data_IF_146152950239
#
_entry.id   IF_146152950239
#
_cell.length_a   1.000
_cell.length_b   1.000
_cell.length_c   1.000
_cell.angle_alpha   90.00
_cell.angle_beta   90.00
_cell.angle_gamma   90.00
#
_symmetry.space_group_name_H-M   'P 1'
#
loop_
_entity.id
_entity.type
_entity.pdbx_description
1 polymer ?
#
# COMPACT_ATOMS: atom_id res chain seq x y z
N UNK A 1 -5.07 -31.93 17.46
CA UNK A 1 -4.82 -30.53 17.26
C UNK A 1 -5.17 -30.10 19.13
N UNK A 2 -6.04 -30.41 19.67
CA UNK A 2 -6.23 -30.15 20.79
C UNK A 2 -5.58 -30.72 22.14
N UNK A 3 -5.39 -31.45 21.80
CA UNK A 3 -4.17 -33.01 22.87
C UNK A 3 -3.04 -32.71 22.56
N UNK A 4 -2.26 -32.13 21.64
CA UNK A 4 -1.45 -31.46 20.82
C UNK A 4 -0.99 -30.39 21.80
N UNK A 5 -2.09 -29.25 21.81
CA UNK A 5 -1.80 -28.12 22.11
C UNK A 5 -1.58 -28.29 24.04
N UNK A 6 -2.49 -29.05 24.69
CA UNK A 6 -2.46 -29.11 26.30
C UNK A 6 -1.06 -30.16 26.52
N UNK A 7 -0.63 -30.67 25.40
CA UNK A 7 0.87 -31.34 25.49
C UNK A 7 1.51 -30.38 25.53
N UNK A 8 1.82 -29.24 24.47
CA UNK A 8 2.93 -28.25 24.12
C UNK A 8 2.46 -27.40 25.78
N UNK A 9 1.45 -26.92 25.92
CA UNK A 9 1.33 -26.27 27.26
C UNK A 9 1.60 -26.67 28.30
N UNK A 10 1.62 -27.66 28.78
CA UNK A 10 2.13 -28.76 30.32
C UNK A 10 3.81 -29.02 30.31
N UNK A 11 3.98 -28.97 28.74
CA UNK A 11 5.70 -29.16 28.57
C UNK A 11 6.42 -27.65 28.23
N UNK A 12 5.63 -26.82 28.19
CA UNK A 12 6.68 -25.49 28.16
C UNK A 12 7.59 -25.21 29.19
N UNK A 13 8.89 -24.83 28.33
CA UNK A 13 9.67 -24.29 29.69
C UNK A 13 9.80 -23.12 30.25
N UNK A 14 9.82 -23.05 31.45
CA UNK A 14 9.66 -22.12 32.47
C UNK A 14 9.79 -20.21 31.98
N UNK A 15 11.15 -20.32 31.09
CA UNK A 15 11.22 -18.64 30.49
C UNK A 15 10.08 -18.91 29.52
N UNK A 16 9.77 -19.68 28.79
CA UNK A 16 8.78 -19.28 27.57
C UNK A 16 7.35 -19.11 28.02
N UNK A 17 7.09 -19.81 29.20
CA UNK A 17 5.72 -19.26 30.30
C UNK A 17 5.74 -18.35 30.82
N UNK A 18 6.57 -18.30 31.14
CA UNK A 18 6.87 -16.59 32.53
C UNK A 18 7.04 -15.37 31.00
N UNK A 19 7.43 -15.58 29.96
CA UNK A 19 7.46 -14.48 29.18
C UNK A 19 6.01 -14.94 28.43
N UNK A 20 5.29 -15.81 28.12
CA UNK A 20 4.25 -15.56 27.76
C UNK A 20 3.27 -15.35 28.57
N UNK A 21 3.16 -15.41 29.86
CA UNK A 21 2.21 -14.59 31.12
C UNK A 21 2.96 -13.20 31.15
N UNK A 22 4.01 -13.04 31.26
CA UNK A 22 3.98 -11.10 31.42
C UNK A 22 3.53 -10.85 29.91
N UNK A 23 3.79 -11.49 29.01
CA UNK A 23 2.85 -10.26 27.51
C UNK A 23 1.13 -10.63 27.77
N UNK A 24 0.92 -11.63 28.04
CA UNK A 24 -0.80 -12.15 28.40
C UNK A 24 -0.98 -11.01 29.34
N UNK A 25 -0.55 -10.81 30.43
CA UNK A 25 -1.22 -9.79 31.73
C UNK A 25 -0.69 -8.37 31.29
N UNK A 26 0.03 -8.11 30.46
CA UNK A 26 0.27 -6.88 29.92
C UNK A 26 -0.66 -6.73 29.03
N UNK A 27 -1.02 -7.09 28.07
CA UNK A 27 -2.32 -6.98 27.55
C UNK A 27 -4.12 -6.91 28.22
N UNK A 28 -3.82 -7.54 29.12
CA UNK A 28 -4.96 -7.68 29.86
C UNK A 28 -5.12 -6.69 30.60
N UNK A 29 -3.57 -6.47 31.59
CA UNK A 29 -3.96 -5.07 32.01
C UNK A 29 -3.94 -3.72 31.31
N UNK A 30 -3.57 -3.90 29.96
CA UNK A 30 -3.71 -2.32 29.42
C UNK A 30 -4.91 -2.17 28.63
N UNK A 31 -5.91 -3.31 27.97
CA UNK A 31 -7.09 -3.20 27.31
C UNK A 31 -8.05 -3.32 28.43
N UNK A 32 -8.17 -2.21 28.99
CA UNK A 32 -9.39 -2.12 30.26
C UNK A 32 -10.30 -1.80 29.23
N UNK A 33 -11.54 -1.57 29.96
CA UNK A 33 -12.98 -0.76 29.57
C UNK A 33 -12.30 1.01 28.87
N UNK A 34 -11.70 0.98 29.98
CA UNK A 34 -11.41 3.07 30.02
C UNK A 34 -9.97 3.00 28.76
N UNK A 35 -9.28 2.29 28.56
CA UNK A 35 -8.56 2.23 27.44
C UNK A 35 -9.15 2.29 25.68
N UNK A 36 -10.37 1.66 26.52
CA UNK A 36 -11.15 1.18 24.92
C UNK A 36 -11.84 2.15 24.54
N UNK A 37 -12.53 3.04 25.60
CA UNK A 37 -13.31 4.11 25.88
C UNK A 37 -12.53 5.60 24.68
N UNK A 38 -11.06 5.38 25.40
CA UNK A 38 -10.18 6.31 24.79
C UNK A 38 -9.92 6.24 23.32
N UNK A 39 -9.29 4.78 23.40
CA UNK A 39 -9.18 4.58 21.80
C UNK A 39 -10.41 5.16 20.80
N UNK A 40 -11.63 4.68 21.27
CA UNK A 40 -12.68 5.10 20.10
C UNK A 40 -13.02 6.71 20.38
N UNK A 41 -12.59 7.65 21.12
CA UNK A 41 -12.76 8.67 21.02
C UNK A 41 -11.75 9.55 20.69
N UNK A 42 -10.22 8.48 20.50
CA UNK A 42 -9.18 9.19 19.99
C UNK A 42 -9.39 8.91 18.44
N UNK A 43 -9.68 7.90 18.29
CA UNK A 43 -10.84 7.27 16.49
C UNK A 43 -11.23 8.33 15.83
N UNK A 44 -12.74 9.05 17.03
CA UNK A 44 -13.58 9.71 16.40
C UNK A 44 -12.74 11.26 16.08
N UNK A 45 -12.10 11.60 17.09
CA UNK A 45 -11.19 12.46 16.90
C UNK A 45 -10.32 12.90 15.75
N UNK A 46 -9.59 11.66 15.64
CA UNK A 46 -8.89 11.84 14.19
C UNK A 46 -9.44 11.44 12.99
N UNK A 47 -10.76 10.98 13.17
CA UNK A 47 -11.60 10.83 11.64
C UNK A 47 -12.36 12.80 11.61
N UNK A 48 -12.89 13.50 12.73
CA UNK A 48 -13.61 14.62 12.65
C UNK A 48 -12.20 15.33 12.00
N UNK A 49 -11.19 15.49 12.22
CA UNK A 49 -9.73 16.18 12.29
C UNK A 49 -9.24 15.58 10.89
N UNK A 50 -9.52 14.88 10.47
CA UNK A 50 -9.15 13.89 8.66
C UNK A 50 -10.66 14.18 8.09
N UNK A 51 -11.58 14.52 8.55
CA UNK A 51 -12.87 14.92 7.77
C UNK A 51 -12.33 16.41 6.75
N UNK A 52 -12.32 16.40 5.33
CA UNK A 52 -12.47 17.72 4.82
C UNK A 52 -13.41 18.54 4.84
N UNK A 53 -13.01 19.66 5.43
CA UNK A 53 -13.95 20.60 5.94
C UNK A 53 -15.26 20.65 4.84
N UNK A 54 -16.77 20.66 5.29
CA UNK A 54 -17.52 21.04 4.46
C UNK A 54 -17.32 21.93 3.27
N UNK A 55 -16.67 22.65 2.98
CA UNK A 55 -16.80 23.32 1.93
C UNK A 55 -15.47 22.69 0.95
N UNK A 56 -14.81 21.45 1.62
CA UNK A 56 -13.69 21.18 0.77
C UNK A 56 -14.76 19.71 0.22
N UNK A 57 -16.01 19.31 0.07
CA UNK A 57 -16.36 18.55 -0.37
C UNK A 57 -16.74 17.98 -1.94
N UNK A 58 -16.26 19.31 -2.59
CA UNK A 58 -16.50 19.59 -3.98
C UNK A 58 -15.29 19.63 -4.74
N UNK A 59 -15.04 18.45 -4.94
CA UNK A 59 -13.52 18.40 -5.77
C UNK A 59 -13.90 18.92 -7.24
N UNK A 60 -13.34 20.26 -7.67
CA UNK A 60 -13.42 21.39 -8.19
C UNK A 60 -13.26 20.67 -9.23
N UNK A 61 -13.92 20.89 -10.21
CA UNK A 61 -14.51 21.00 -11.65
C UNK A 61 -13.21 21.05 -12.74
N UNK A 62 -12.31 19.88 -12.89
CA UNK A 62 -11.62 20.46 -13.75
C UNK A 62 -11.91 21.21 -15.01
N UNK A 63 -11.01 22.46 -15.17
CA UNK A 63 -11.71 23.09 -16.23
C UNK A 63 -10.36 23.21 -17.51
N UNK A 64 -10.72 21.65 -18.56
CA UNK A 64 -10.21 21.18 -19.62
C UNK A 64 -9.33 22.20 -20.36
N UNK A 65 -9.86 23.90 -20.62
CA UNK A 65 -9.14 24.50 -21.09
C UNK A 65 -8.75 25.55 -20.96
N UNK A 66 -8.15 25.51 -19.31
CA UNK A 66 -7.05 26.29 -18.85
C UNK A 66 -6.26 24.93 -18.50
N UNK A 67 -6.40 23.88 -18.12
CA UNK A 67 -5.25 22.81 -17.93
C UNK A 67 -4.38 22.73 -19.64
N UNK A 68 -5.36 22.50 -20.77
CA UNK A 68 -4.33 22.72 -22.47
C UNK A 68 -3.65 23.94 -22.15
N UNK A 69 -4.43 25.00 -21.96
CA UNK A 69 -3.71 26.16 -21.98
C UNK A 69 -2.66 25.91 -21.34
N UNK A 70 -1.92 25.62 -20.00
CA UNK A 70 -1.47 25.82 -19.07
C UNK A 70 -0.29 24.46 -19.65
N UNK A 71 -0.85 23.62 -19.68
CA UNK A 71 0.00 22.38 -20.43
C UNK A 71 0.95 22.47 -22.20
N UNK A 72 0.44 23.81 -22.56
CA UNK A 72 1.14 24.10 -23.44
C UNK A 72 2.01 24.91 -23.43
N UNK A 73 2.12 25.46 -22.67
CA UNK A 73 3.46 26.68 -22.06
C UNK A 73 4.21 26.23 -21.18
N UNK A 74 4.05 24.98 -20.72
CA UNK A 74 4.72 24.08 -19.34
C UNK A 74 5.83 23.49 -19.97
N UNK A 75 7.03 24.27 -19.43
CA UNK A 75 8.69 24.15 -19.88
C UNK A 75 8.74 22.53 -19.08
N UNK A 76 8.27 22.08 -18.03
CA UNK A 76 8.46 20.96 -17.16
C UNK A 76 6.73 19.79 -16.64
N UNK A 77 6.52 18.95 -17.12
CA UNK A 77 5.30 18.29 -16.89
C UNK A 77 5.70 17.03 -15.99
N UNK A 78 5.20 17.57 -14.87
CA UNK A 78 4.85 15.57 -14.28
C UNK A 78 3.82 15.22 -14.36
N UNK A 79 3.86 13.50 -14.91
CA UNK A 79 2.79 12.46 -15.43
C UNK A 79 2.70 11.39 -14.32
N UNK A 80 1.73 11.32 -13.44
CA UNK A 80 1.44 10.54 -12.59
C UNK A 80 0.12 9.05 -13.28
N UNK A 81 0.38 8.21 -13.30
CA UNK A 81 -0.07 7.18 -13.55
C UNK A 81 -0.34 6.13 -12.74
N UNK A 82 -1.39 5.67 -12.42
CA UNK A 82 -1.84 4.65 -11.93
C UNK A 82 -1.82 3.31 -12.81
N UNK A 83 -1.08 2.27 -12.53
CA UNK A 83 -0.92 1.14 -13.41
C UNK A 83 -2.56 0.60 -13.38
N UNK A 84 -3.11 0.04 -11.98
CA UNK A 84 -4.08 -0.63 -11.68
C UNK A 84 -5.14 -0.01 -12.14
N UNK A 85 -6.22 -0.14 -12.60
CA UNK A 85 -7.82 0.74 -12.63
C UNK A 85 -7.47 1.63 -13.29
N UNK A 86 -6.63 2.39 -14.03
CA UNK A 86 -6.40 3.40 -15.01
C UNK A 86 -5.79 3.06 -16.06
N UNK A 87 -4.75 2.40 -16.15
CA UNK A 87 -3.68 2.08 -17.74
C UNK A 87 -4.50 0.45 -17.83
N UNK A 88 -4.64 -0.33 -16.80
CA UNK A 88 -4.72 -2.07 -16.76
C UNK A 88 -6.52 -1.68 -16.31
N UNK A 89 -7.09 -3.22 -16.70
CA UNK A 89 -8.28 -3.05 -15.96
C UNK A 89 -8.30 -4.65 -16.01
N UNK A 90 -7.52 -5.23 -14.57
CA UNK A 90 -7.00 -6.53 -14.34
C UNK A 90 -7.91 -6.80 -12.77
N UNK A 91 -8.64 -8.42 -12.55
CA UNK A 91 -8.96 -8.59 -11.69
C UNK A 91 -7.39 -8.92 -10.66
N UNK A 92 -7.20 -9.07 -9.44
CA UNK A 92 -5.99 -8.83 -8.88
C UNK A 92 -5.52 -10.30 -8.93
N UNK A 93 -6.33 -11.45 -9.09
CA UNK A 93 -6.34 -12.95 -8.51
C UNK A 93 -5.86 -13.49 -10.60
N UNK A 94 -6.19 -12.69 -11.34
CA UNK A 94 -6.14 -13.30 -12.16
C UNK A 94 -4.30 -13.01 -12.74
N UNK A 95 -4.01 -11.76 -12.24
CA UNK A 95 -2.70 -11.33 -12.35
C UNK A 95 -1.68 -12.43 -11.50
N UNK A 96 -2.11 -12.43 -10.08
CA UNK A 96 -0.98 -13.19 -8.94
C UNK A 96 -1.02 -15.03 -9.75
N UNK A 97 -1.96 -15.51 -10.60
CA UNK A 97 -1.62 -16.88 -11.24
C UNK A 97 -0.74 -16.50 -12.39
N UNK A 98 -1.23 -15.47 -13.37
CA UNK A 98 0.16 -15.49 -14.88
C UNK A 98 0.68 -14.23 -14.90
N UNK A 99 1.33 -13.97 -13.36
CA UNK A 99 1.72 -12.60 -13.95
C UNK A 99 1.36 -10.84 -14.85
N UNK A 100 2.59 -10.21 -14.74
CA UNK A 100 1.93 -9.00 -15.62
C UNK A 100 2.51 -8.90 -16.99
N UNK A 101 2.14 -9.06 -18.20
CA UNK A 101 2.45 -8.87 -19.42
C UNK A 101 2.03 -7.26 -19.76
N UNK A 102 2.68 -6.45 -20.35
CA UNK A 102 2.09 -5.45 -20.39
C UNK A 102 1.73 -4.99 -22.16
N UNK A 103 0.04 -4.48 -22.23
CA UNK A 103 -0.49 -4.60 -23.36
C UNK A 103 0.50 -3.61 -24.34
N UNK A 104 0.46 -4.25 -25.95
CA UNK A 104 1.21 -3.11 -26.96
C UNK A 104 0.89 -2.14 -26.95
N UNK A 105 -0.45 -2.13 -27.04
CA UNK A 105 -1.07 -0.29 -26.82
C UNK A 105 -0.92 0.49 -25.36
N UNK A 106 -0.83 -0.13 -24.91
CA UNK A 106 -0.02 0.85 -23.43
C UNK A 106 1.36 0.89 -23.71
N UNK A 107 2.15 0.45 -23.83
CA UNK A 107 3.44 0.27 -24.49
C UNK A 107 3.82 1.44 -25.42
N UNK A 108 2.95 1.72 -26.43
CA UNK A 108 2.72 2.18 -27.49
C UNK A 108 2.22 4.21 -27.03
N UNK A 109 1.36 4.25 -26.27
CA UNK A 109 1.13 4.85 -25.32
C UNK A 109 2.20 5.52 -24.61
N UNK A 110 2.78 4.89 -23.82
CA UNK A 110 3.83 5.25 -22.51
C UNK A 110 5.10 5.63 -23.78
N UNK A 111 5.16 5.04 -24.86
CA UNK A 111 6.51 5.82 -25.82
C UNK A 111 6.23 6.25 -26.05
N UNK A 112 4.78 6.93 -26.66
CA UNK A 112 4.55 8.58 -26.87
C UNK A 112 4.70 9.49 -25.78
N UNK A 113 4.20 9.18 -24.87
CA UNK A 113 4.12 9.95 -23.82
C UNK A 113 5.21 10.66 -23.47
N UNK A 114 6.37 9.46 -23.47
CA UNK A 114 8.22 9.76 -22.64
C UNK A 114 8.55 10.49 -23.71
N UNK A 115 8.13 10.55 -24.96
CA UNK A 115 9.34 10.85 -26.09
C UNK A 115 9.21 12.45 -25.99
N UNK A 116 8.27 13.12 -25.37
CA UNK A 116 8.40 14.79 -25.16
C UNK A 116 9.43 14.53 -23.88
N UNK A 117 10.94 15.43 -24.65
CA UNK A 117 11.92 15.66 -22.86
C UNK A 117 11.29 16.51 -22.25
N UNK A 118 10.12 17.16 -22.20
CA UNK A 118 9.17 17.94 -20.95
C UNK A 118 8.41 16.98 -20.17
N UNK A 119 8.27 16.12 -20.63
CA UNK A 119 7.39 14.98 -19.72
C UNK A 119 8.25 14.03 -19.14
N UNK A 120 7.83 14.19 -17.69
CA UNK A 120 8.36 13.38 -16.59
C UNK A 120 7.27 12.68 -16.11
N UNK A 121 7.27 11.13 -16.56
CA UNK A 121 6.19 10.17 -16.71
C UNK A 121 6.61 9.44 -15.61
N UNK A 122 5.86 9.16 -14.74
CA UNK A 122 6.23 8.08 -13.55
C UNK A 122 4.47 7.27 -13.99
N UNK A 123 4.37 5.77 -13.28
CA UNK A 123 3.67 4.84 -13.32
C UNK A 123 3.80 4.23 -11.69
N UNK A 124 2.80 4.56 -11.55
CA UNK A 124 2.48 3.69 -9.56
C UNK A 124 2.12 2.45 -9.52
N UNK A 125 2.40 1.24 -9.36
CA UNK A 125 1.68 0.38 -9.16
C UNK A 125 2.05 -0.92 -7.42
N UNK A 126 1.13 -1.28 -7.66
CA UNK A 126 1.08 -2.14 -6.27
C UNK A 126 1.93 -3.64 -6.79
N UNK A 127 2.05 -3.89 -8.06
CA UNK A 127 3.19 -4.98 -8.19
C UNK A 127 4.36 -4.79 -7.98
N UNK A 128 4.84 -6.07 -8.21
CA UNK A 128 6.23 -6.36 -7.55
C UNK A 128 7.44 -5.77 -8.62
N UNK A 129 8.51 -5.43 -8.15
CA UNK A 129 9.39 -5.06 -9.63
C UNK A 129 9.74 -6.10 -10.36
N UNK A 130 9.88 -7.85 -10.28
CA UNK A 130 9.71 -8.53 -10.91
C UNK A 130 8.53 -8.76 -11.92
N UNK A 131 7.41 -8.21 -11.48
CA UNK A 131 6.15 -8.53 -12.63
C UNK A 131 6.06 -7.20 -14.19
N UNK A 132 6.71 -6.09 -12.74
CA UNK A 132 6.92 -4.84 -13.71
C UNK A 132 8.28 -4.87 -14.93
N UNK A 133 9.19 -5.53 -14.27
CA UNK A 133 10.47 -5.42 -15.84
C UNK A 133 10.27 -5.91 -17.16
N UNK A 134 9.32 -6.30 -17.64
CA UNK A 134 8.69 -6.12 -18.88
C UNK A 134 8.37 -4.32 -19.26
N UNK A 135 7.66 -4.73 -18.50
CA UNK A 135 7.59 -2.80 -18.93
C UNK A 135 8.60 -1.82 -18.78
N UNK A 136 9.28 -1.71 -17.62
CA UNK A 136 10.52 -1.10 -17.63
C UNK A 136 11.75 -1.54 -18.93
N UNK A 137 11.51 -2.59 -18.78
CA UNK A 137 12.49 -2.96 -20.56
C UNK A 137 12.10 -1.90 -21.99
N UNK A 138 10.63 -2.15 -21.83
CA UNK A 138 9.45 -1.82 -22.64
C UNK A 138 9.76 -0.81 -23.06
N UNK A 139 9.72 0.21 -22.15
CA UNK A 139 10.21 1.99 -22.23
C UNK A 139 10.68 2.45 -21.34
N UNK A 140 11.89 2.43 -21.52
CA UNK A 140 13.10 2.46 -20.72
C UNK A 140 12.97 4.32 -20.17
N UNK A 141 12.33 4.78 -20.87
CA UNK A 141 12.08 6.41 -20.62
C UNK A 141 11.15 6.62 -19.67
N UNK A 142 10.68 5.60 -18.89
CA UNK A 142 9.46 6.13 -18.09
C UNK A 142 10.03 5.33 -16.91
N UNK A 143 9.34 6.16 -15.73
CA UNK A 143 9.89 6.42 -13.89
C UNK A 143 8.66 5.22 -13.65
N UNK A 144 9.00 4.42 -12.88
CA UNK A 144 8.13 3.43 -12.36
C UNK A 144 8.36 3.20 -10.62
N UNK A 145 7.42 3.56 -9.94
CA UNK A 145 6.87 3.18 -8.62
C UNK A 145 6.22 1.58 -8.27
N UNK A 146 6.88 1.27 -7.79
CA UNK A 146 6.19 -0.44 -7.48
C UNK A 146 6.15 -0.87 -5.89
N UNK A 147 5.66 -1.74 -5.88
CA UNK A 147 4.68 -2.19 -4.32
C UNK A 147 4.81 -1.02 -3.76
N UNK A 148 3.74 -0.22 -4.06
CA UNK A 148 2.98 0.79 -3.00
C UNK A 148 4.25 1.87 -2.53
N UNK A 149 4.73 2.19 -3.69
CA UNK A 149 6.13 2.89 -3.10
C UNK A 149 7.34 2.57 -2.06
N UNK A 150 7.51 1.05 -2.35
CA UNK A 150 8.95 0.54 -1.61
C UNK A 150 9.97 0.10 -2.65
N UNK A 151 9.91 0.51 -4.26
CA UNK A 151 10.93 0.57 -5.09
C UNK A 151 10.82 1.43 -5.90
N UNK A 152 11.44 2.08 -6.03
CA UNK A 152 11.56 3.12 -7.78
C UNK A 152 12.44 3.00 -9.16
N UNK A 153 12.07 2.75 -9.91
CA UNK A 153 13.07 3.25 -11.24
C UNK A 153 12.66 4.79 -11.86
N UNK A 154 14.22 4.99 -12.18
CA UNK A 154 14.54 6.04 -12.28
C UNK A 154 13.92 6.31 -14.20
N UNK A 155 12.86 7.05 -14.55
CA UNK A 155 13.15 7.43 -15.96
C UNK A 155 14.69 8.15 -16.33
N UNK A 156 15.61 7.14 -16.95
CA UNK A 156 16.79 7.69 -17.08
C UNK A 156 16.90 7.93 -18.88
N UNK A 157 17.50 8.88 -18.94
CA UNK A 157 17.63 9.37 -20.40
C UNK A 157 18.82 9.22 -20.88
N UNK A 158 19.81 8.39 -20.45
CA UNK A 158 20.79 7.96 -20.84
C UNK A 158 20.60 6.65 -22.25
N UNK A 159 21.48 6.92 -22.92
CA UNK A 159 21.76 5.98 -23.90
C UNK A 159 22.11 4.29 -23.64
N UNK A 160 22.63 4.23 -22.62
CA UNK A 160 22.85 2.77 -21.70
C UNK A 160 21.95 2.76 -21.06
N UNK A 161 21.10 3.00 -20.60
CA UNK A 161 20.17 2.95 -19.58
C UNK A 161 19.41 1.98 -18.94
N UNK A 162 20.57 1.06 -18.15
CA UNK A 162 20.34 0.16 -17.14
C UNK A 162 19.70 0.23 -15.83
N UNK A 163 18.51 0.44 -16.32
CA UNK A 163 17.22 0.39 -14.85
C UNK A 163 17.37 -0.36 -13.72
N UNK A 164 18.27 -0.05 -12.97
CA UNK A 164 18.34 -0.41 -11.65
C UNK A 164 16.81 -0.11 -10.62
N UNK A 165 16.74 -1.01 -10.16
CA UNK A 165 15.48 -0.72 -9.10
C UNK A 165 16.17 -0.31 -7.96
N UNK A 166 15.43 0.89 -7.73
CA UNK A 166 16.14 1.48 -6.26
C UNK A 166 15.08 0.69 -5.08
N UNK A 167 15.70 0.34 -3.77
CA UNK A 167 14.72 0.20 -2.62
C UNK A 167 14.81 1.24 -1.75
N UNK A 168 13.39 1.50 -1.29
CA UNK A 168 13.20 2.90 -0.89
C UNK A 168 12.93 2.56 0.87
N UNK A 169 13.10 1.47 0.98
CA UNK A 169 12.90 0.30 2.11
C UNK A 169 13.91 0.00 2.97
N UNK A 170 15.34 0.67 2.55
CA UNK A 170 16.29 0.12 3.08
C UNK A 170 16.38 -0.07 4.53
N UNK A 171 17.03 -0.65 5.21
CA UNK A 171 17.34 -0.18 6.47
C UNK A 171 16.22 -0.62 7.51
N UNK A 172 14.92 -0.94 7.10
CA UNK A 172 13.50 -1.14 7.46
C UNK A 172 13.40 -2.90 8.40
N UNK A 173 13.57 -2.67 9.40
CA UNK A 173 12.92 -3.62 10.14
C UNK A 173 11.85 -4.76 9.84
N UNK A 174 11.96 -5.90 9.37
CA UNK A 174 11.07 -6.45 8.56
C UNK A 174 10.40 -7.61 9.19
N UNK A 175 11.02 -7.80 10.40
CA UNK A 175 10.29 -8.73 11.64
C UNK A 175 8.92 -8.87 11.52
N UNK A 176 8.57 -7.93 11.28
CA UNK A 176 7.09 -7.93 11.59
C UNK A 176 5.90 -8.80 10.72
N UNK A 177 6.60 -9.12 9.27
CA UNK A 177 6.21 -10.27 8.68
C UNK A 177 5.44 -11.29 9.29
N UNK A 178 6.38 -12.16 9.82
CA UNK A 178 5.96 -13.34 10.54
C UNK A 178 4.95 -12.87 11.39
N UNK A 179 4.72 -12.43 12.47
CA UNK A 179 3.60 -12.06 13.55
C UNK A 179 2.29 -11.88 12.52
N UNK A 180 2.52 -11.01 11.24
CA UNK A 180 1.53 -10.66 10.75
C UNK A 180 0.90 -11.95 10.21
N UNK A 181 1.65 -12.44 9.51
CA UNK A 181 2.01 -13.53 8.52
C UNK A 181 0.66 -14.70 9.19
N UNK A 182 0.97 -14.83 10.74
CA UNK A 182 0.45 -16.19 11.62
C UNK A 182 -1.26 -15.39 12.10
N UNK A 183 -1.05 -14.25 11.84
CA UNK A 183 -2.67 -13.65 12.55
C UNK A 183 -3.20 -13.72 11.30
N UNK A 184 -2.81 -13.40 10.01
CA UNK A 184 -3.72 -13.57 8.72
C UNK A 184 -3.94 -15.11 8.04
N UNK A 185 -3.28 -15.74 8.49
CA UNK A 185 -3.33 -17.29 8.22
C UNK A 185 -4.30 -17.87 8.93
N UNK A 186 -4.55 -17.66 10.11
CA UNK A 186 -5.81 -18.00 11.09
C UNK A 186 -6.90 -17.37 10.58
N UNK A 187 -7.28 -16.04 10.58
CA UNK A 187 -8.29 -15.36 10.08
C UNK A 187 -8.37 -15.96 8.57
N UNK A 188 -7.67 -16.58 7.70
CA UNK A 188 -8.19 -16.99 5.91
C UNK A 188 -8.42 -18.30 6.33
N UNK A 189 -8.67 -19.51 7.37
CA UNK A 189 -9.41 -20.78 7.85
C UNK A 189 -10.44 -20.22 7.74
N UNK A 190 -10.93 -18.92 8.28
CA UNK A 190 -12.03 -18.48 8.97
C UNK A 190 -12.99 -17.95 7.80
N UNK A 191 -12.28 -17.65 6.79
CA UNK A 191 -12.85 -16.58 5.80
C UNK A 191 -12.79 -16.96 4.93
N UNK A 192 -13.89 -17.94 4.33
CA UNK A 192 -14.21 -18.84 3.26
C UNK A 192 -13.77 -18.00 2.19
N UNK A 193 -13.02 -17.98 1.16
CA UNK A 193 -12.39 -17.27 0.03
C UNK A 193 -11.62 -16.39 -0.08
N UNK A 194 -10.85 -16.46 1.02
CA UNK A 194 -10.07 -14.97 1.31
C UNK A 194 -8.70 -16.05 1.28
N UNK A 195 -7.51 -15.05 0.19
CA UNK A 195 -5.77 -15.94 0.48
C UNK A 195 -5.16 -14.42 1.05
N UNK A 196 -3.83 -14.71 1.10
CA UNK A 196 -3.02 -13.63 1.21
C UNK A 196 -2.01 -13.81 0.28
N UNK A 197 -1.42 -12.31 0.05
CA UNK A 197 -0.64 -12.16 -0.97
C UNK A 197 0.67 -11.18 -0.54
N UNK A 198 1.96 -12.50 -1.08
CA UNK A 198 2.82 -11.62 0.24
C UNK A 198 4.04 -11.35 -0.98
N UNK A 199 4.53 -9.98 -0.54
CA UNK A 199 5.45 -9.34 -1.63
C UNK A 199 6.60 -9.78 -0.61
N UNK A 200 7.66 -8.92 -1.13
CA UNK A 200 8.80 -8.35 -0.51
C UNK A 200 8.86 -7.30 0.59
N UNK A 201 8.05 -6.45 0.82
CA UNK A 201 7.65 -5.27 1.96
C UNK A 201 6.35 -5.12 2.37
N UNK A 202 5.55 -6.09 1.68
CA UNK A 202 3.88 -5.84 1.55
C UNK A 202 3.44 -7.12 2.20
N UNK A 203 2.34 -7.24 2.49
CA UNK A 203 1.14 -8.60 3.01
C UNK A 203 -0.40 -8.26 2.12
N UNK A 204 -0.78 -8.23 1.60
CA UNK A 204 -2.09 -8.12 1.30
C UNK A 204 -2.95 -9.05 2.10
N UNK A 205 -4.07 -8.89 2.33
CA UNK A 205 -5.22 -9.57 2.37
C UNK A 205 -6.61 -9.65 1.91
N UNK A 206 -6.40 -10.37 0.96
CA UNK A 206 -8.04 -10.56 0.07
C UNK A 206 -8.90 -11.46 1.21
N UNK A 207 -9.81 -10.40 1.55
CA UNK A 207 -11.46 -10.97 2.46
C UNK A 207 -12.20 -11.25 1.72
N UNK A 208 -13.02 -10.75 0.98
CA UNK A 208 -14.00 -10.71 0.08
C UNK A 208 -13.88 -10.70 -1.72
N UNK A 209 -12.41 -10.91 -2.08
CA UNK A 209 -12.86 -11.14 -3.28
C UNK A 209 -13.42 -11.71 -4.10
N UNK A 210 -13.97 -11.75 -5.45
CA UNK A 210 -15.43 -12.31 -6.39
C UNK A 210 -16.24 -13.05 -5.37
N UNK A 211 -16.33 -12.98 -4.05
CA UNK A 211 -17.42 -13.26 -3.46
C UNK A 211 -18.96 -12.34 -3.38
N UNK A 212 -19.68 -13.00 -4.09
CA UNK A 212 -21.13 -12.65 -4.24
C UNK A 212 -22.41 -12.86 -3.25
N UNK A 213 -22.19 -13.42 -2.89
CA UNK A 213 -23.63 -13.39 -1.42
C UNK A 213 -23.32 -12.86 -0.19
N UNK A 214 -24.43 -12.17 -0.21
CA UNK A 214 -24.19 -11.03 1.06
C UNK A 214 -23.74 -11.42 2.86
N UNK A 215 -24.05 -12.49 2.40
CA UNK A 215 -23.63 -13.12 4.46
C UNK A 215 -22.30 -13.18 4.20
N UNK A 216 -21.55 -13.72 3.00
CA UNK A 216 -20.32 -14.26 3.33
C UNK A 216 -19.78 -12.90 3.12
N UNK A 217 -19.75 -11.85 2.67
CA UNK A 217 -19.21 -10.57 2.16
C UNK A 217 -20.00 -9.23 3.86
N UNK A 218 -20.57 -9.72 4.40
CA UNK A 218 -20.64 -9.12 5.97
C UNK A 218 -19.86 -9.90 7.09
N UNK A 219 -19.80 -10.84 6.54
CA UNK A 219 -18.85 -11.81 7.70
C UNK A 219 -17.56 -11.79 7.24
N UNK A 220 -16.83 -11.86 6.16
CA UNK A 220 -15.53 -11.50 5.61
C UNK A 220 -15.33 -9.99 6.05
N UNK A 221 -15.82 -9.10 5.73
CA UNK A 221 -15.59 -7.51 6.44
C UNK A 221 -15.83 -7.30 8.00
N UNK A 222 -16.28 -8.36 8.86
CA UNK A 222 -16.42 -8.54 10.12
C UNK A 222 -15.24 -8.84 10.39
N UNK A 223 -14.53 -9.98 10.24
CA UNK A 223 -13.55 -10.35 10.20
C UNK A 223 -12.28 -9.62 10.14
N UNK A 224 -12.34 -9.04 8.44
CA UNK A 224 -11.34 -8.13 8.43
C UNK A 224 -11.07 -6.42 9.12
N UNK A 225 -12.07 -5.88 9.53
CA UNK A 225 -11.99 -5.31 10.91
C UNK A 225 -11.67 -5.83 12.49
N UNK A 226 -11.52 -6.78 12.92
CA UNK A 226 -10.97 -7.50 13.95
C UNK A 226 -9.77 -7.47 13.28
N UNK A 227 -8.89 -8.15 12.70
CA UNK A 227 -7.48 -8.59 11.70
C UNK A 227 -7.34 -7.19 11.85
N UNK A 228 -7.33 -6.27 10.71
CA UNK A 228 -6.86 -4.59 11.73
C UNK A 228 -7.36 -4.50 12.64
N UNK A 229 -7.95 -4.53 13.91
CA UNK A 229 -7.75 -4.08 15.42
C UNK A 229 -6.47 -4.62 15.77
N UNK A 230 -6.60 -6.43 15.40
CA UNK A 230 -5.68 -7.25 16.45
C UNK A 230 -4.00 -6.55 16.07
N UNK A 231 -3.59 -6.46 14.36
CA UNK A 231 -2.51 -5.78 14.29
C UNK A 231 -2.26 -4.48 14.87
N UNK A 232 -3.17 -3.81 14.50
CA UNK A 232 -2.68 -2.35 14.85
C UNK A 232 -2.52 -2.14 16.55
N UNK A 233 -3.56 -2.71 17.18
CA UNK A 233 -2.96 -2.87 18.78
C UNK A 233 -1.73 -3.53 19.16
N UNK A 234 -1.61 -4.75 18.82
CA UNK A 234 -0.82 -5.47 19.12
C UNK A 234 0.98 -5.45 18.38
N UNK A 235 0.71 -4.79 17.33
CA UNK A 235 2.07 -4.83 16.51
C UNK A 235 2.25 -3.64 15.84
N UNK A 236 1.27 -2.69 15.42
CA UNK A 236 1.13 -1.69 14.50
C UNK A 236 1.94 -0.41 15.31
N UNK A 237 2.22 0.10 16.59
CA UNK A 237 2.98 1.02 17.48
C UNK A 237 4.65 0.30 17.29
N UNK A 238 4.64 -1.00 17.34
CA UNK A 238 6.00 -1.57 17.80
C UNK A 238 7.12 -2.11 16.72
N UNK A 239 5.92 -1.97 15.32
CA UNK A 239 6.72 -1.96 14.09
C UNK A 239 6.76 -1.12 13.42
N UNK A 240 5.73 0.25 13.39
CA UNK A 240 5.69 1.55 12.81
C UNK A 240 4.89 0.88 11.94
N UNK A 241 3.53 0.17 11.17
CA UNK A 241 2.76 -0.37 10.49
C UNK A 241 1.64 0.29 9.99
N UNK A 242 1.39 0.75 9.22
CA UNK A 242 0.22 0.84 8.44
C UNK A 242 -0.91 0.34 7.31
N UNK A 243 -2.09 0.53 7.34
CA UNK A 243 -2.76 -0.59 6.94
C UNK A 243 -3.66 0.77 5.50
N UNK A 244 -3.50 0.34 4.50
CA UNK A 244 -4.53 0.52 3.42
C UNK A 244 -5.72 0.09 3.38
N UNK A 245 -6.97 0.62 3.32
CA UNK A 245 -7.94 -0.47 3.42
C UNK A 245 -8.59 0.11 1.77
N UNK A 246 -9.28 -1.24 1.40
CA UNK A 246 -10.09 -1.12 0.04
C UNK A 246 -11.25 -1.99 0.37
N UNK A 247 -12.05 -1.76 -0.72
CA UNK A 247 -13.50 -2.70 -0.19
C UNK A 247 -13.36 -4.12 -0.16
N UNK A 248 -12.45 -5.09 -1.47
CA UNK A 248 -11.84 -6.75 -0.81
C UNK A 248 -10.93 -6.51 -0.10
N UNK A 249 -10.05 -5.79 -0.12
CA UNK A 249 -8.69 -6.07 0.77
C UNK A 249 -8.22 -5.19 1.52
N UNK A 250 -7.34 -5.58 2.56
CA UNK A 250 -6.06 -4.29 2.47
C UNK A 250 -4.96 -4.84 2.93
N UNK A 251 -3.68 -3.62 2.47
CA UNK A 251 -2.59 -3.83 2.11
C UNK A 251 -1.92 -3.27 3.76
N UNK A 252 -0.52 -4.59 4.43
CA UNK A 252 0.04 -3.72 5.76
C UNK A 252 0.96 -3.39 5.10
N UNK A 253 1.68 -2.43 5.44
CA UNK A 253 3.21 -1.84 5.01
C UNK A 253 3.69 -0.97 6.26
N UNK A 254 5.30 -0.84 5.78
CA UNK A 254 5.91 0.14 6.65
C UNK A 254 5.25 1.64 7.10
N UNK A 255 4.99 2.16 8.12
CA UNK A 255 4.24 3.49 7.64
C UNK A 255 4.94 4.71 7.10
N UNK A 256 6.40 4.98 7.20
CA UNK A 256 6.78 5.77 6.40
C UNK A 256 7.14 6.16 4.88
N UNK A 257 6.69 4.38 4.10
CA UNK A 257 6.68 4.40 2.94
C UNK A 257 5.47 4.36 1.85
N UNK A 258 5.40 5.03 0.93
CA UNK A 258 4.25 5.18 0.28
C UNK A 258 4.49 5.95 -1.63
N UNK A 259 3.33 5.95 -1.89
CA UNK A 259 3.52 6.74 -3.39
C UNK A 259 3.77 8.32 -3.21
N UNK A 260 3.41 8.74 -2.23
CA UNK A 260 3.71 10.09 -1.64
C UNK A 260 5.22 10.68 -1.66
N UNK A 261 5.76 9.49 -0.76
CA UNK A 261 7.16 9.78 0.11
C UNK A 261 8.02 9.42 -1.30
N UNK A 262 7.88 8.29 -1.99
CA UNK A 262 8.54 8.06 -3.50
C UNK A 262 8.56 8.82 -4.20
N UNK A 263 7.47 9.17 -4.69
CA UNK A 263 7.25 11.04 -5.53
C UNK A 263 8.33 11.84 -5.37
N UNK A 264 8.08 11.71 -4.00
CA UNK A 264 8.73 13.33 -4.12
C UNK A 264 10.49 13.05 -4.12
N UNK A 265 10.17 11.79 -3.44
CA UNK A 265 12.00 11.58 -3.44
C UNK A 265 12.63 11.12 -4.75
N UNK A 266 12.15 10.89 -5.68
CA UNK A 266 12.38 10.62 -7.23
C UNK A 266 12.61 12.31 -7.59
N UNK A 267 11.31 12.92 -7.60
CA UNK A 267 11.69 14.61 -7.84
C UNK A 267 12.69 15.10 -7.12
N UNK A 268 13.13 14.68 -6.20
CA UNK A 268 14.17 15.80 -5.20
C UNK A 268 15.52 15.11 -6.22
N UNK A 269 15.85 13.77 -6.51
CA UNK A 269 16.74 13.42 -7.10
C UNK A 269 17.20 14.24 -8.87
N UNK A 270 16.08 14.20 -9.51
CA UNK A 270 15.25 15.37 -10.43
C UNK A 270 16.10 16.85 -10.83
N UNK A 271 16.50 16.84 -9.72
CA UNK A 271 17.09 18.97 -9.24
C UNK A 271 15.13 18.90 -9.61
N UNK A 272 13.77 18.59 -9.26
CA UNK A 272 13.09 18.49 -9.86
C UNK A 272 12.08 19.42 -8.49
N UNK A 273 13.21 19.86 -7.25
CA UNK A 273 12.33 20.10 -5.96
C UNK A 273 11.95 21.96 -6.00
N UNK A 274 11.94 22.08 -7.43
CA UNK A 274 11.03 23.54 -6.93
C UNK A 274 9.92 23.92 -7.67
N UNK A 275 8.90 22.45 -7.87
CA UNK A 275 8.34 22.18 -8.64
C UNK A 275 7.23 23.33 -7.17
N UNK A 276 6.47 24.70 -7.72
CA UNK A 276 5.81 25.55 -6.62
C UNK A 276 4.09 24.42 -6.35
N UNK A 277 4.82 23.75 -5.25
CA UNK A 277 3.30 23.27 -4.39
C UNK A 277 2.63 24.56 -3.95
N UNK A 278 0.97 25.11 -5.01
CA UNK A 278 0.25 26.10 -4.37
C UNK A 278 -0.27 25.25 -3.07
N UNK A 279 0.85 26.03 -2.20
CA UNK A 279 -0.17 25.98 -1.00
C UNK A 279 -1.51 27.12 -1.19
N UNK A 280 -2.71 26.05 -0.66
CA UNK A 280 -3.72 26.66 -1.20
C UNK A 280 -3.99 28.22 -0.14
N UNK A 281 -4.40 29.26 -0.90
CA UNK A 281 -4.91 30.62 -0.22
C UNK A 281 -5.50 30.23 1.10
N UNK A 282 -5.31 30.27 2.31
CA UNK A 282 -6.69 30.50 2.80
C UNK A 282 -7.13 32.05 2.79
N UNK A 283 -8.08 31.55 2.32
CA UNK A 283 -9.75 32.46 1.98
C UNK A 283 -10.46 32.19 2.81
#
# INVERSE_FOLDING_TARGET
>A
QVAQAIERALTMDEDEMAQRWTDLHRTVVSQTAEHWVLSVLSQLERAHLSQPSPNTMFTPRLEIGQMQAEWRVAGTRLVLLSLEHTLVCEDAKQLHEHGFEPPAELVSVLRRLTADPRNYVYVLSRKSTTDLDQLARAVPALGIIAENGCYAQHCTRAPDGACEWMSLVDGIDMKWREPVRNILDYFTERTPGAWIEERSTTITWYFCEGTTNQQDVAWARRQASEVQSLITDSLGERFSLRMINENTHFVIMPKNVGFTPAVQYMLALDNMGSLPVRQGTPG
#
